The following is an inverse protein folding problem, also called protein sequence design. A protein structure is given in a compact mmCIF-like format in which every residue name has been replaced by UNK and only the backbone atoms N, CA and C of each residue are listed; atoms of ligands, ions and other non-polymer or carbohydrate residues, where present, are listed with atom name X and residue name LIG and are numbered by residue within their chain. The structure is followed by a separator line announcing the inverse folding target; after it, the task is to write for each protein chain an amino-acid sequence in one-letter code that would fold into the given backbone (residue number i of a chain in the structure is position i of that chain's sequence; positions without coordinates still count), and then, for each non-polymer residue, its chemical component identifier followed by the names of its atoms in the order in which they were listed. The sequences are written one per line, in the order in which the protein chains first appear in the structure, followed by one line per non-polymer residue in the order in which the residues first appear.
data_IF_524034304662
#
_entry.id   IF_524034304662
#
_cell.length_a   1.000
_cell.length_b   1.000
_cell.length_c   1.000
_cell.angle_alpha   90.00
_cell.angle_beta   90.00
_cell.angle_gamma   90.00
#
_symmetry.space_group_name_H-M   'P 1'
#
loop_
_entity.id
_entity.type
_entity.pdbx_description
1 polymer ?
#
# COMPACT_ATOMS: atom_id res chain seq x y z
N UNK A 1 -26.04 -50.50 -7.81
CA UNK A 1 -25.64 -49.92 -9.01
C UNK A 1 -26.11 -48.42 -8.67
N UNK A 2 -26.27 -48.05 -7.48
CA UNK A 2 -26.47 -46.70 -6.94
C UNK A 2 -25.68 -46.12 -5.96
N UNK A 3 -24.91 -46.89 -5.23
CA UNK A 3 -23.35 -46.22 -4.25
C UNK A 3 -22.60 -45.46 -5.47
N UNK A 4 -22.11 -45.93 -6.77
CA UNK A 4 -21.32 -45.21 -7.25
C UNK A 4 -21.90 -43.84 -7.33
N UNK A 5 -22.68 -42.97 -7.93
CA UNK A 5 -23.54 -42.35 -8.29
C UNK A 5 -22.80 -40.88 -7.45
N UNK A 6 -23.34 -41.51 -5.71
CA UNK A 6 -23.75 -40.86 -4.31
C UNK A 6 -22.36 -40.00 -4.06
N UNK A 7 -20.99 -40.97 -4.69
CA UNK A 7 -19.88 -40.26 -4.32
C UNK A 7 -19.34 -39.52 -5.38
N UNK A 8 -19.66 -39.47 -6.52
CA UNK A 8 -19.62 -38.04 -7.38
C UNK A 8 -19.85 -37.01 -7.46
N UNK A 9 -21.35 -37.14 -7.06
CA UNK A 9 -21.93 -35.83 -6.52
C UNK A 9 -21.25 -34.99 -5.09
N UNK A 10 -21.05 -35.97 -4.19
CA UNK A 10 -20.50 -35.62 -3.35
C UNK A 10 -18.85 -34.99 -3.11
N UNK A 11 -18.16 -36.14 -4.47
CA UNK A 11 -17.00 -34.85 -4.62
C UNK A 11 -16.73 -33.48 -5.85
N UNK A 12 -17.91 -33.98 -6.24
CA UNK A 12 -18.18 -32.39 -7.41
C UNK A 12 -18.50 -31.32 -6.19
N UNK A 13 -19.51 -31.60 -5.22
CA UNK A 13 -19.76 -30.47 -4.33
C UNK A 13 -18.68 -30.02 -3.76
N UNK A 14 -17.50 -31.11 -3.13
CA UNK A 14 -16.73 -30.73 -2.06
C UNK A 14 -15.27 -29.88 -3.30
N UNK A 15 -14.88 -30.03 -4.81
CA UNK A 15 -14.40 -29.20 -5.40
C UNK A 15 -15.26 -28.17 -5.77
N UNK A 16 -16.67 -27.96 -5.73
CA UNK A 16 -17.46 -26.65 -5.86
C UNK A 16 -17.47 -25.90 -4.68
N UNK A 17 -17.05 -26.58 -3.22
CA UNK A 17 -16.52 -25.46 -2.13
C UNK A 17 -14.94 -25.41 -2.28
N UNK A 18 -14.45 -25.90 -3.02
CA UNK A 18 -13.00 -25.32 -2.59
C UNK A 18 -12.70 -24.04 -3.46
N UNK A 19 -13.68 -24.03 -4.41
CA UNK A 19 -12.96 -22.82 -5.90
C UNK A 19 -14.14 -21.27 -4.93
N UNK A 20 -15.32 -21.82 -3.90
CA UNK A 20 -15.72 -20.82 -3.77
C UNK A 20 -15.35 -20.08 -2.24
N UNK A 21 -14.09 -20.70 -1.59
CA UNK A 21 -13.17 -20.05 -0.22
C UNK A 21 -11.97 -19.47 -1.29
N UNK A 22 -12.03 -19.28 -2.32
CA UNK A 22 -10.92 -18.52 -2.92
C UNK A 22 -11.82 -16.96 -2.82
N UNK A 23 -12.08 -16.53 -1.58
CA UNK A 23 -12.68 -15.31 -1.19
C UNK A 23 -11.33 -14.32 -1.48
N UNK A 24 -11.26 -14.00 -2.61
CA UNK A 24 -10.18 -12.67 -3.19
C UNK A 24 -10.26 -11.85 -2.26
N UNK A 25 -9.12 -11.67 -1.38
CA UNK A 25 -8.26 -10.66 -0.48
C UNK A 25 -8.27 -9.50 -1.20
N UNK A 26 -9.76 -9.06 -1.52
CA UNK A 26 -10.06 -7.46 -1.86
C UNK A 26 -8.36 -6.63 -1.99
N UNK A 27 -7.56 -6.32 -2.03
CA UNK A 27 -6.26 -5.83 -2.27
C UNK A 27 -6.68 -4.61 -3.17
N UNK A 28 -7.40 -3.62 -3.47
CA UNK A 28 -7.97 -2.69 -3.81
C UNK A 28 -6.73 -1.45 -4.30
N UNK A 29 -5.64 -1.98 -4.82
CA UNK A 29 -4.69 -0.81 -4.88
C UNK A 29 -5.84 0.45 -5.73
N UNK A 30 -4.94 1.79 -5.56
CA UNK A 30 -6.32 2.94 -5.64
C UNK A 30 -4.67 3.63 -5.64
N UNK A 31 -4.55 3.93 -6.70
CA UNK A 31 -3.33 4.80 -7.54
C UNK A 31 -3.47 5.95 -7.04
N UNK A 32 -2.18 6.39 -6.81
CA UNK A 32 -1.73 7.83 -5.97
C UNK A 32 -1.14 8.83 -6.61
N UNK A 33 0.24 8.31 -7.00
CA UNK A 33 1.26 9.58 -7.94
C UNK A 33 1.74 8.19 -8.53
N UNK A 34 2.64 8.49 -10.08
CA UNK A 34 3.44 7.87 -10.54
C UNK A 34 3.16 6.18 -10.93
N UNK A 35 3.97 5.75 -9.68
CA UNK A 35 4.34 4.08 -9.52
C UNK A 35 3.77 3.39 -7.85
N UNK A 36 3.03 5.06 -7.08
CA UNK A 36 2.82 4.73 -6.10
C UNK A 36 1.06 4.70 -5.65
N UNK A 37 0.94 3.78 -4.79
CA UNK A 37 -0.43 3.25 -4.86
C UNK A 37 -0.86 3.14 -3.34
N UNK A 38 -2.40 3.62 -2.99
CA UNK A 38 -2.83 2.91 -1.70
C UNK A 38 -2.96 1.28 -2.05
N UNK A 39 -2.94 0.93 -0.82
CA UNK A 39 -3.68 -0.70 -0.86
C UNK A 39 -3.77 -0.72 0.47
N UNK A 40 -5.46 -0.78 0.62
CA UNK A 40 -6.09 -1.57 1.64
C UNK A 40 -6.09 -2.99 1.81
N UNK A 41 -5.38 -3.17 3.04
CA UNK A 41 -5.19 -4.68 3.39
C UNK A 41 -5.96 -4.74 4.49
N UNK A 42 -6.30 -6.21 4.87
CA UNK A 42 -6.77 -6.23 6.01
C UNK A 42 -6.09 -5.94 7.72
N UNK A 43 -5.29 -5.70 7.62
CA UNK A 43 -3.99 -5.15 8.44
C UNK A 43 -4.04 -3.44 8.19
N UNK A 44 -5.01 -2.91 7.23
CA UNK A 44 -4.94 -1.22 7.30
C UNK A 44 -4.94 -1.00 6.11
N UNK A 45 -4.65 0.48 6.04
CA UNK A 45 -4.16 1.23 4.66
C UNK A 45 -2.45 1.23 4.48
N UNK A 46 -2.07 0.93 3.43
CA UNK A 46 -0.60 1.56 3.24
C UNK A 46 -0.27 2.13 2.37
N UNK A 47 0.94 2.68 2.23
CA UNK A 47 1.40 3.42 0.71
C UNK A 47 2.14 2.28 0.03
N UNK A 48 1.95 1.38 -1.09
CA UNK A 48 2.62 0.80 -1.65
C UNK A 48 3.79 1.33 -2.87
N UNK A 49 4.78 0.88 -3.84
CA UNK A 49 5.27 1.27 -5.12
C UNK A 49 5.09 -0.09 -5.60
N UNK A 50 4.54 0.12 -7.22
CA UNK A 50 4.54 -0.64 -8.62
C UNK A 50 6.26 -0.91 -8.77
N UNK A 51 6.52 -2.13 -7.94
CA UNK A 51 7.87 -2.54 -8.69
C UNK A 51 8.31 -3.32 -9.63
N UNK A 52 7.08 -3.31 -10.89
CA UNK A 52 7.31 -4.02 -12.43
C UNK A 52 5.37 -3.82 -12.72
N UNK A 53 5.56 -4.13 -14.39
CA UNK A 53 4.22 -4.23 -14.86
C UNK A 53 3.19 -5.17 -14.28
N UNK A 54 3.65 -6.71 -13.86
CA UNK A 54 3.51 -7.75 -13.73
C UNK A 54 2.16 -7.32 -11.91
N UNK A 55 1.82 -5.94 -11.97
CA UNK A 55 1.55 -5.96 -10.82
C UNK A 55 1.92 -6.35 -9.23
N UNK A 56 3.33 -6.38 -9.12
CA UNK A 56 4.48 -6.56 -7.94
C UNK A 56 4.20 -5.66 -7.16
N UNK A 57 3.95 -5.37 -6.22
CA UNK A 57 4.06 -4.33 -5.00
C UNK A 57 4.67 -4.18 -4.00
N UNK A 58 5.80 -3.05 -3.64
CA UNK A 58 6.94 -2.89 -2.33
C UNK A 58 5.73 -2.67 -1.40
N UNK A 59 5.24 -2.89 -0.17
CA UNK A 59 5.08 -2.01 0.97
C UNK A 59 5.75 -1.02 1.05
N UNK A 60 6.08 -0.03 1.88
CA UNK A 60 6.51 1.40 2.10
C UNK A 60 6.46 1.70 3.30
N UNK A 61 5.33 2.24 3.73
CA UNK A 61 4.89 2.58 4.67
C UNK A 61 3.11 1.67 4.96
N UNK A 62 3.72 0.70 6.27
CA UNK A 62 2.76 0.03 6.89
C UNK A 62 1.75 0.81 8.08
N UNK A 63 0.55 0.15 7.99
CA UNK A 63 -0.21 0.47 8.79
C UNK A 63 -1.17 1.59 9.29
N UNK A 64 -2.03 2.34 10.12
CA UNK A 64 -2.66 3.21 9.58
C UNK A 64 -2.23 4.97 9.34
N UNK A 65 -2.24 5.20 8.83
CA UNK A 65 -1.62 7.24 8.61
C UNK A 65 -3.06 7.84 8.40
N UNK A 66 -2.84 9.29 8.87
CA UNK A 66 -3.79 9.90 9.25
C UNK A 66 -3.77 11.31 7.79
N UNK A 67 -2.63 11.89 7.29
CA UNK A 67 -2.71 12.80 6.26
C UNK A 67 -1.58 12.20 5.19
N UNK A 68 -1.96 12.90 4.17
CA UNK A 68 -0.70 12.43 3.10
C UNK A 68 -0.89 14.19 2.71
N UNK A 69 0.26 14.55 1.72
CA UNK A 69 0.61 15.38 1.16
C UNK A 69 1.62 15.04 0.08
N UNK A 70 1.59 15.45 -1.33
CA UNK A 70 2.60 15.06 -2.28
C UNK A 70 2.70 16.25 -3.09
N UNK A 71 4.30 16.18 -3.90
CA UNK A 71 4.69 17.13 -4.76
C UNK A 71 5.05 16.54 -5.64
N UNK A 72 5.43 17.11 -7.03
CA UNK A 72 6.23 16.41 -7.81
C UNK A 72 7.70 15.70 -7.53
N UNK A 73 7.87 15.76 -6.48
CA UNK A 73 9.55 14.59 -6.15
C UNK A 73 9.43 14.24 -4.78
N UNK A 74 8.08 14.64 -3.99
CA UNK A 74 8.08 13.33 -2.58
C UNK A 74 6.89 13.35 -2.18
N UNK A 75 6.69 12.59 -1.90
CA UNK A 75 5.34 12.00 -0.89
C UNK A 75 5.38 12.43 0.73
N UNK A 76 4.18 13.25 1.29
CA UNK A 76 4.33 13.29 2.92
C UNK A 76 3.53 12.50 3.53
N UNK A 77 3.92 11.61 4.60
CA UNK A 77 2.82 11.35 5.32
C UNK A 77 2.68 11.60 6.63
N UNK A 78 1.96 12.06 7.53
CA UNK A 78 1.71 11.76 8.74
C UNK A 78 1.15 10.63 9.53
N UNK A 79 1.64 9.65 9.69
CA UNK A 79 1.40 8.36 10.73
C UNK A 79 0.57 8.71 11.83
N UNK A 80 0.59 9.37 12.86
CA UNK A 80 0.20 10.39 13.90
C UNK A 80 0.68 11.78 13.95
N UNK A 81 -0.16 12.44 14.90
CA UNK A 81 0.71 13.72 15.54
C UNK A 81 2.05 13.62 15.80
N UNK A 82 2.98 13.16 15.99
CA UNK A 82 4.10 12.26 16.63
C UNK A 82 5.43 12.06 15.57
N UNK A 83 4.62 11.17 14.47
CA UNK A 83 5.42 10.67 13.66
C UNK A 83 5.36 10.57 11.70
N UNK A 84 6.36 11.35 11.27
CA UNK A 84 6.66 11.36 10.01
C UNK A 84 7.62 11.10 8.54
N UNK A 85 7.15 10.37 7.46
CA UNK A 85 7.78 10.31 6.91
C UNK A 85 7.97 11.00 5.84
N UNK A 86 8.94 11.11 4.55
CA UNK A 86 8.88 11.61 3.91
C UNK A 86 9.27 10.70 2.64
N UNK A 87 8.70 10.10 1.50
CA UNK A 87 8.89 9.37 0.15
C UNK A 87 9.38 9.89 -0.62
N UNK A 88 10.61 10.25 -0.97
CA UNK A 88 10.83 9.69 -2.46
C UNK A 88 9.91 9.72 -3.34
N UNK A 89 9.42 10.12 -4.70
CA UNK A 89 9.40 9.94 -5.93
C UNK A 89 10.02 9.26 -7.24
N UNK A 90 10.32 8.48 -7.07
CA UNK A 90 11.06 7.69 -8.21
C UNK A 90 10.45 8.07 -9.53
N UNK A 91 10.99 8.62 -10.58
CA UNK A 91 10.65 8.79 -12.30
C UNK A 91 10.62 7.39 -12.97
N UNK A 92 11.72 6.61 -12.33
CA UNK A 92 12.10 5.64 -12.89
C UNK A 92 11.38 4.36 -12.05
N UNK A 93 11.92 2.98 -12.62
CA UNK A 93 11.81 1.88 -12.08
C UNK A 93 12.73 1.76 -11.09
N UNK A 94 12.66 1.54 -9.85
CA UNK A 94 13.67 2.12 -8.54
C UNK A 94 12.88 0.31 -7.75
N UNK A 95 14.07 -1.18 -7.51
CA UNK A 95 14.02 -2.13 -7.31
C UNK A 95 14.53 -2.01 -5.51
N UNK A 96 14.73 -1.28 -5.30
CA UNK A 96 14.74 -0.95 -3.38
C UNK A 96 13.66 0.47 -3.02
N UNK A 97 12.66 1.22 -3.69
CA UNK A 97 12.13 1.67 -3.13
C UNK A 97 12.19 2.58 -1.88
N UNK A 98 11.99 1.54 -0.61
CA UNK A 98 12.29 2.23 0.72
C UNK A 98 13.25 2.65 1.13
N UNK A 99 14.21 2.22 0.57
CA UNK A 99 16.19 2.78 1.00
C UNK A 99 15.91 4.49 1.09
N UNK A 100 15.06 4.94 -0.23
CA UNK A 100 15.22 6.45 0.14
C UNK A 100 14.51 7.19 1.17
N UNK A 101 13.51 6.60 2.28
CA UNK A 101 12.35 7.11 3.09
C UNK A 101 13.08 7.17 4.02
N UNK A 102 12.65 8.27 4.48
CA UNK A 102 13.38 9.46 6.05
C UNK A 102 11.83 8.94 6.58
N UNK A 103 12.39 8.47 8.13
CA UNK A 103 11.44 8.31 8.77
C UNK A 103 11.86 7.33 9.55
N UNK A 104 11.10 7.02 10.65
CA UNK A 104 9.80 8.27 11.25
C UNK A 104 10.43 9.47 11.99
N UNK A 105 10.07 10.34 11.57
CA UNK A 105 10.44 12.11 12.47
C UNK A 105 9.81 12.16 12.92
N UNK A 106 10.07 13.18 13.91
CA UNK A 106 9.17 13.86 15.29
C UNK A 106 8.89 15.42 13.81
N UNK A 107 7.80 15.93 14.89
CA UNK A 107 7.45 17.03 14.24
C UNK A 107 8.53 18.42 13.79
N UNK A 108 9.87 18.47 14.78
CA UNK A 108 10.72 19.19 14.79
C UNK A 108 11.35 19.05 13.25
N UNK A 109 11.70 17.88 13.24
CA UNK A 109 12.47 17.15 12.19
C UNK A 109 11.96 16.87 11.20
N UNK A 110 11.09 16.71 10.72
CA UNK A 110 10.05 16.80 10.01
C UNK A 110 10.28 18.07 9.35
N UNK A 111 9.72 19.73 9.53
CA UNK A 111 10.03 20.29 9.29
C UNK A 111 11.35 21.03 8.85
N UNK A 112 12.21 20.57 9.48
CA UNK A 112 13.64 20.84 9.33
C UNK A 112 13.90 20.83 7.48
N UNK A 113 13.75 18.99 7.96
CA UNK A 113 13.93 18.50 7.07
C UNK A 113 12.81 18.96 5.41
N UNK A 114 12.12 18.91 5.57
CA UNK A 114 11.05 19.45 4.81
C UNK A 114 11.64 20.51 4.06
N UNK A 115 12.29 21.66 4.75
CA UNK A 115 12.99 22.97 4.69
C UNK A 115 14.24 22.78 3.35
N UNK A 116 15.18 21.54 4.50
CA UNK A 116 16.57 21.35 3.70
C UNK A 116 15.90 20.93 2.05
N UNK A 117 14.97 19.61 1.87
CA UNK A 117 14.90 19.28 0.46
C UNK A 117 14.34 20.34 -0.32
N UNK A 118 13.68 21.25 0.16
CA UNK A 118 12.51 22.27 -0.29
C UNK A 118 11.43 21.69 -0.92
N UNK A 119 10.61 20.54 -0.06
CA UNK A 119 9.33 20.22 -0.01
C UNK A 119 8.41 20.86 -0.19
N UNK A 120 7.60 21.24 -1.04
CA UNK A 120 6.34 22.03 -1.59
C UNK A 120 5.16 21.38 -1.26
N UNK A 121 5.01 20.18 -0.91
CA UNK A 121 3.67 19.92 -0.41
C UNK A 121 2.97 19.83 0.65
N UNK A 122 1.83 20.06 0.86
CA UNK A 122 1.11 20.16 2.23
C UNK A 122 0.36 19.39 2.10
N UNK A 123 0.04 18.75 3.45
CA UNK A 123 -1.09 18.00 3.66
C UNK A 123 -2.61 17.79 3.32
N UNK A 124 -2.83 16.73 1.98
CA UNK A 124 -3.95 17.54 1.60
C UNK A 124 -5.24 16.31 1.70
N UNK A 125 -4.77 15.12 2.25
CA UNK A 125 -6.05 14.11 2.09
C UNK A 125 -5.89 13.20 3.31
N UNK A 126 -6.83 13.72 3.61
CA UNK A 126 -7.47 12.84 5.11
C UNK A 126 -7.31 11.29 5.13
N UNK A 127 -7.25 10.30 5.50
CA UNK A 127 -7.20 8.95 5.56
C UNK A 127 -7.91 8.40 6.45
N UNK A 128 -8.34 9.18 7.76
CA UNK A 128 -9.34 8.59 8.60
C UNK A 128 -11.02 8.49 8.19
#
# INVERSE_FOLDING_TARGET
MNNFKINALKLFIIILMCILNSCDTFDSHKHLIGRYYFNHTKFGKCICYKVDDNDDYVELIDGAFSLIGFDSNYIIVERNKDQFFIVPIYKEMNYSPEKGIVGPLNPKEFNEKKKMLKINADFSMNTN
#
